data_IF_177583793936
#
_entry.id   IF_177583793936
#
_cell.length_a   1.000
_cell.length_b   1.000
_cell.length_c   1.000
_cell.angle_alpha   90.00
_cell.angle_beta   90.00
_cell.angle_gamma   90.00
#
_symmetry.space_group_name_H-M   'P 1'
#
loop_
_entity.id
_entity.type
_entity.pdbx_description
1 polymer ?
2 water ?
#
# COMPACT_ATOMS: atom_id res chain seq x y z
N UNK A 1 -13.88 -11.18 16.30
CA UNK A 1 -14.76 -10.09 15.88
C UNK A 1 -14.69 -9.92 14.36
N UNK A 2 -13.58 -9.38 13.87
CA UNK A 2 -13.33 -9.26 12.44
C UNK A 2 -12.14 -10.13 12.02
N UNK A 3 -11.92 -11.22 12.75
CA UNK A 3 -10.77 -12.08 12.56
C UNK A 3 -11.08 -13.45 13.16
N UNK A 4 -10.27 -14.44 12.78
CA UNK A 4 -10.35 -15.78 13.36
C UNK A 4 -8.91 -16.24 13.61
N UNK A 5 -8.40 -15.94 14.80
CA UNK A 5 -7.03 -16.25 15.16
C UNK A 5 -6.84 -17.66 15.67
N UNK A 6 -7.87 -18.52 15.57
CA UNK A 6 -7.76 -19.92 15.94
C UNK A 6 -7.31 -20.81 14.77
N UNK A 7 -7.41 -20.32 13.54
CA UNK A 7 -7.05 -21.12 12.38
C UNK A 7 -5.53 -21.26 12.30
N UNK A 8 -5.05 -22.50 12.23
CA UNK A 8 -3.63 -22.74 12.16
C UNK A 8 -3.14 -22.66 10.71
N UNK A 9 -1.84 -22.38 10.56
CA UNK A 9 -1.27 -22.23 9.24
C UNK A 9 -1.16 -23.57 8.52
N UNK A 10 -1.25 -23.52 7.20
CA UNK A 10 -0.82 -24.64 6.35
C UNK A 10 0.28 -24.21 5.39
N UNK A 11 0.85 -23.03 5.58
CA UNK A 11 2.02 -22.61 4.81
C UNK A 11 3.25 -23.35 5.30
N UNK A 12 4.04 -23.86 4.37
CA UNK A 12 5.25 -24.61 4.67
C UNK A 12 6.43 -23.90 4.00
N UNK A 13 7.48 -23.62 4.77
CA UNK A 13 8.66 -22.93 4.30
C UNK A 13 9.89 -23.68 4.78
N UNK A 14 11.05 -23.28 4.24
CA UNK A 14 12.32 -23.70 4.79
C UNK A 14 12.63 -22.90 6.04
N UNK A 15 13.16 -23.58 7.05
CA UNK A 15 13.59 -22.89 8.26
C UNK A 15 14.66 -21.86 7.91
N UNK A 16 14.50 -20.65 8.43
CA UNK A 16 15.33 -19.52 8.02
C UNK A 16 16.00 -18.89 9.22
N UNK A 17 17.13 -18.23 8.95
CA UNK A 17 17.88 -17.55 10.00
C UNK A 17 17.12 -16.32 10.49
N UNK A 18 17.31 -15.93 11.75
CA UNK A 18 16.69 -14.69 12.23
C UNK A 18 17.17 -13.48 11.46
N UNK A 19 16.27 -12.51 11.30
CA UNK A 19 16.56 -11.32 10.52
C UNK A 19 17.42 -10.35 11.35
N UNK A 20 18.11 -9.45 10.63
CA UNK A 20 19.06 -8.53 11.24
C UNK A 20 18.52 -7.12 11.38
N UNK A 21 17.20 -6.95 11.37
CA UNK A 21 16.62 -5.63 11.59
C UNK A 21 17.02 -5.10 12.97
N UNK A 22 17.28 -3.81 13.05
CA UNK A 22 17.50 -3.18 14.34
C UNK A 22 16.20 -3.21 15.13
N UNK A 23 16.22 -3.58 16.41
CA UNK A 23 14.97 -3.71 17.18
C UNK A 23 14.29 -2.37 17.33
N UNK A 24 12.99 -2.30 17.05
CA UNK A 24 12.28 -1.02 17.09
C UNK A 24 12.30 -0.41 18.48
N UNK A 25 12.28 0.92 18.53
CA UNK A 25 12.35 1.65 19.77
C UNK A 25 11.56 2.93 19.59
N UNK A 26 10.71 3.31 20.56
CA UNK A 26 9.85 4.49 20.37
C UNK A 26 10.64 5.78 20.10
N UNK A 27 11.86 5.89 20.61
CA UNK A 27 12.67 7.07 20.34
C UNK A 27 13.01 7.17 18.85
N UNK A 28 13.30 6.04 18.23
CA UNK A 28 13.62 6.02 16.80
C UNK A 28 12.35 6.17 15.96
N UNK A 29 11.26 5.51 16.36
CA UNK A 29 10.00 5.65 15.63
C UNK A 29 9.53 7.10 15.63
N UNK A 30 9.75 7.81 16.74
CA UNK A 30 9.37 9.21 16.79
C UNK A 30 10.22 10.06 15.86
N UNK A 31 11.52 9.75 15.76
CA UNK A 31 12.38 10.50 14.85
C UNK A 31 12.01 10.23 13.39
N UNK A 32 11.73 8.96 13.06
CA UNK A 32 11.28 8.63 11.71
C UNK A 32 9.97 9.35 11.38
N UNK A 33 9.08 9.47 12.37
CA UNK A 33 7.81 10.17 12.15
C UNK A 33 8.04 11.65 11.84
N UNK A 34 8.90 12.30 12.64
CA UNK A 34 9.12 13.73 12.46
C UNK A 34 9.88 14.03 11.18
N UNK A 35 10.73 13.10 10.73
CA UNK A 35 11.42 13.30 9.46
C UNK A 35 10.52 12.98 8.27
N UNK A 36 9.64 11.98 8.39
CA UNK A 36 8.69 11.72 7.32
C UNK A 36 7.71 12.88 7.17
N UNK A 37 7.34 13.53 8.27
CA UNK A 37 6.51 14.73 8.18
C UNK A 37 7.23 15.84 7.43
N UNK A 38 8.51 16.08 7.77
CA UNK A 38 9.29 17.07 7.02
C UNK A 38 9.42 16.70 5.56
N UNK A 39 9.53 15.39 5.26
CA UNK A 39 9.64 14.95 3.88
C UNK A 39 8.36 15.23 3.11
N UNK A 40 7.20 15.02 3.74
CA UNK A 40 5.94 15.39 3.09
C UNK A 40 5.88 16.89 2.83
N UNK A 41 6.46 17.69 3.74
CA UNK A 41 6.45 19.14 3.56
C UNK A 41 7.35 19.56 2.41
N UNK A 42 8.48 18.88 2.23
CA UNK A 42 9.32 19.12 1.05
C UNK A 42 8.55 18.81 -0.23
N UNK A 43 7.77 17.72 -0.21
CA UNK A 43 6.99 17.32 -1.39
C UNK A 43 5.93 18.35 -1.72
N UNK A 44 5.26 18.89 -0.69
CA UNK A 44 4.25 19.92 -0.91
C UNK A 44 4.87 21.17 -1.51
N UNK A 45 6.03 21.58 -1.01
CA UNK A 45 6.66 22.81 -1.50
C UNK A 45 7.20 22.63 -2.91
N UNK A 46 7.73 21.44 -3.22
CA UNK A 46 8.24 21.20 -4.57
C UNK A 46 7.12 21.21 -5.61
N UNK A 47 5.99 20.57 -5.30
CA UNK A 47 4.86 20.57 -6.22
C UNK A 47 4.31 21.98 -6.40
N UNK A 48 4.29 22.77 -5.33
CA UNK A 48 3.76 24.13 -5.43
C UNK A 48 4.72 25.06 -6.17
N UNK A 49 6.01 24.99 -5.86
CA UNK A 49 6.97 25.93 -6.44
C UNK A 49 7.27 25.60 -7.90
N UNK A 50 7.27 24.32 -8.26
CA UNK A 50 7.71 23.93 -9.60
C UNK A 50 6.56 23.69 -10.57
N UNK A 51 5.38 23.31 -10.09
CA UNK A 51 4.25 23.09 -10.98
C UNK A 51 2.98 23.81 -10.56
N UNK A 52 3.00 24.54 -9.44
CA UNK A 52 1.82 25.27 -9.01
C UNK A 52 0.62 24.39 -8.68
N UNK A 53 0.86 23.19 -8.18
CA UNK A 53 -0.22 22.28 -7.80
C UNK A 53 0.05 21.76 -6.39
N UNK A 54 -1.03 21.32 -5.74
CA UNK A 54 -0.89 20.56 -4.52
C UNK A 54 -0.43 19.14 -4.86
N UNK A 55 0.21 18.46 -3.93
CA UNK A 55 0.58 17.06 -4.16
C UNK A 55 -0.66 16.23 -4.44
N UNK A 56 -0.65 15.44 -5.51
CA UNK A 56 -1.79 14.56 -5.79
C UNK A 56 -2.11 13.70 -4.58
N UNK A 57 -3.40 13.62 -4.26
CA UNK A 57 -3.81 12.96 -3.04
C UNK A 57 -3.41 11.49 -3.06
N UNK A 58 -2.88 11.02 -1.93
CA UNK A 58 -2.40 9.66 -1.70
C UNK A 58 -1.17 9.29 -2.53
N UNK A 59 -0.58 10.26 -3.26
CA UNK A 59 0.56 9.92 -4.11
C UNK A 59 1.84 9.69 -3.30
N UNK A 60 2.02 10.45 -2.21
CA UNK A 60 3.20 10.23 -1.37
C UNK A 60 3.15 8.85 -0.73
N UNK A 61 1.97 8.43 -0.25
CA UNK A 61 1.84 7.11 0.33
C UNK A 61 2.03 6.02 -0.72
N UNK A 62 1.50 6.23 -1.92
CA UNK A 62 1.72 5.26 -3.00
C UNK A 62 3.18 5.23 -3.42
N UNK A 63 3.86 6.38 -3.36
CA UNK A 63 5.29 6.42 -3.61
C UNK A 63 6.04 5.53 -2.62
N UNK A 64 5.66 5.60 -1.33
CA UNK A 64 6.31 4.75 -0.34
C UNK A 64 6.14 3.26 -0.68
N UNK A 65 4.96 2.89 -1.21
CA UNK A 65 4.71 1.50 -1.57
C UNK A 65 5.59 1.07 -2.75
N UNK A 66 5.65 1.91 -3.78
CA UNK A 66 6.45 1.56 -4.96
C UNK A 66 7.93 1.50 -4.62
N UNK A 67 8.43 2.49 -3.87
CA UNK A 67 9.84 2.49 -3.48
C UNK A 67 10.19 1.24 -2.68
N UNK A 68 9.26 0.74 -1.87
CA UNK A 68 9.51 -0.46 -1.08
C UNK A 68 9.79 -1.68 -1.93
N UNK A 69 9.29 -1.71 -3.17
CA UNK A 69 9.50 -2.86 -4.03
C UNK A 69 10.95 -2.96 -4.48
N UNK A 70 11.62 -1.83 -4.68
CA UNK A 70 12.96 -1.80 -5.25
C UNK A 70 14.03 -1.34 -4.26
N UNK A 71 13.65 -0.88 -3.08
CA UNK A 71 14.65 -0.32 -2.17
C UNK A 71 15.54 -1.41 -1.59
N UNK A 72 16.85 -1.20 -1.65
CA UNK A 72 17.83 -2.07 -1.02
C UNK A 72 18.48 -1.43 0.18
N UNK A 73 17.87 -0.38 0.73
CA UNK A 73 18.44 0.39 1.81
C UNK A 73 18.14 -0.18 3.18
N UNK A 74 18.51 0.60 4.20
CA UNK A 74 18.51 0.14 5.59
C UNK A 74 17.28 0.57 6.38
N UNK A 75 16.45 1.45 5.84
CA UNK A 75 15.30 1.84 6.66
C UNK A 75 14.09 0.96 6.32
N UNK A 76 13.29 0.58 7.31
CA UNK A 76 12.11 -0.25 7.02
C UNK A 76 10.98 0.51 6.32
N UNK A 77 11.01 1.84 6.29
CA UNK A 77 9.92 2.60 5.69
C UNK A 77 10.40 3.55 4.60
N UNK A 78 11.43 4.35 4.86
CA UNK A 78 11.87 5.35 3.88
C UNK A 78 12.90 4.76 2.92
N UNK A 79 12.84 5.14 1.64
CA UNK A 79 13.81 4.62 0.67
C UNK A 79 15.15 5.35 0.75
N UNK A 80 16.19 4.64 0.32
CA UNK A 80 17.54 5.22 0.36
C UNK A 80 18.47 4.63 -0.71
N UNK A 81 18.09 3.49 -1.29
CA UNK A 81 18.92 2.82 -2.31
C UNK A 81 17.97 2.18 -3.33
N UNK A 82 17.57 2.96 -4.33
CA UNK A 82 16.57 2.54 -5.30
C UNK A 82 17.09 2.70 -6.72
N UNK A 83 16.84 1.69 -7.55
CA UNK A 83 17.02 1.77 -8.99
C UNK A 83 15.70 1.37 -9.62
N UNK A 84 15.00 2.27 -10.33
CA UNK A 84 15.42 3.63 -10.70
C UNK A 84 15.26 4.67 -9.59
N UNK A 85 16.08 5.73 -9.68
CA UNK A 85 15.92 6.86 -8.75
C UNK A 85 14.55 7.49 -8.91
N UNK A 86 14.11 7.69 -10.16
CA UNK A 86 12.84 8.33 -10.44
C UNK A 86 11.72 7.30 -10.28
N UNK A 87 10.80 7.56 -9.36
CA UNK A 87 9.68 6.66 -9.13
C UNK A 87 8.68 6.77 -10.28
N UNK A 88 8.40 5.69 -11.01
CA UNK A 88 7.35 5.77 -12.04
C UNK A 88 5.97 6.02 -11.46
N UNK A 89 5.74 5.65 -10.21
CA UNK A 89 4.45 5.90 -9.57
C UNK A 89 4.23 7.39 -9.34
N UNK A 91 5.83 9.91 -10.58
CA UNK A 91 5.87 10.63 -11.84
C UNK A 91 4.50 10.63 -12.53
N UNK A 92 3.91 9.43 -12.67
CA UNK A 92 2.62 9.32 -13.34
C UNK A 92 1.53 10.08 -12.58
N UNK A 93 1.58 10.07 -11.25
CA UNK A 93 0.56 10.73 -10.46
C UNK A 93 0.66 12.25 -10.56
N UNK A 94 1.88 12.80 -10.51
CA UNK A 94 2.04 14.24 -10.66
C UNK A 94 1.57 14.68 -12.05
N UNK A 96 -0.55 13.46 -14.02
CA UNK A 96 -2.01 13.44 -14.17
C UNK A 96 -2.66 14.72 -13.66
N UNK A 97 -1.98 15.48 -12.80
CA UNK A 97 -2.52 16.71 -12.24
C UNK A 97 -1.90 17.95 -12.88
N UNK A 98 -1.33 17.82 -14.06
CA UNK A 98 -0.70 18.92 -14.77
C UNK A 98 -1.47 19.13 -16.08
N UNK A 99 -1.88 20.36 -16.42
CA UNK A 99 -1.61 21.62 -15.71
C UNK A 99 -2.42 21.84 -14.43
N UNK A 100 -3.55 21.15 -14.26
CA UNK A 100 -4.35 21.25 -13.05
C UNK A 100 -4.90 19.88 -12.68
N UNK A 101 -5.31 19.75 -11.42
CA UNK A 101 -6.00 18.57 -10.96
C UNK A 101 -7.45 18.62 -11.40
N UNK A 102 -7.96 17.50 -11.93
CA UNK A 102 -9.35 17.42 -12.36
C UNK A 102 -10.19 16.97 -11.16
N UNK A 103 -11.08 17.84 -10.70
CA UNK A 103 -11.89 17.58 -9.52
C UNK A 103 -13.19 16.88 -9.91
N UNK A 104 -13.87 16.35 -8.89
CA UNK A 104 -15.16 15.72 -9.09
C UNK A 104 -16.19 16.76 -9.54
N UNK A 105 -17.06 16.36 -10.45
CA UNK A 105 -18.02 17.27 -11.07
C UNK A 105 -19.43 16.74 -10.85
N UNK A 106 -20.35 17.66 -10.55
CA UNK A 106 -21.76 17.30 -10.40
C UNK A 106 -22.72 18.30 -11.03
N UNK A 107 -22.29 19.49 -11.39
CA UNK A 107 -23.20 20.51 -11.90
C UNK A 107 -22.56 21.23 -13.08
N UNK A 108 -23.40 21.90 -13.87
CA UNK A 108 -22.95 22.49 -15.13
C UNK A 108 -21.93 23.59 -14.91
N UNK A 109 -22.18 24.48 -13.96
CA UNK A 109 -21.24 25.56 -13.70
C UNK A 109 -19.91 25.04 -13.18
N UNK A 110 -19.91 23.89 -12.51
CA UNK A 110 -18.65 23.26 -12.11
C UNK A 110 -17.89 22.76 -13.33
N UNK A 111 -18.59 22.17 -14.30
CA UNK A 111 -17.93 21.69 -15.51
C UNK A 111 -17.41 22.85 -16.34
N UNK A 112 -18.18 23.93 -16.45
CA UNK A 112 -17.72 25.09 -17.20
C UNK A 112 -16.49 25.71 -16.55
N UNK A 113 -16.49 25.83 -15.22
CA UNK A 113 -15.31 26.37 -14.53
C UNK A 113 -14.11 25.46 -14.72
N UNK A 114 -14.32 24.14 -14.68
CA UNK A 114 -13.20 23.22 -14.81
C UNK A 114 -12.62 23.25 -16.22
N UNK A 115 -13.48 23.37 -17.24
CA UNK A 115 -12.98 23.51 -18.61
C UNK A 115 -12.20 24.80 -18.78
N UNK A 116 -12.73 25.90 -18.24
CA UNK A 116 -12.04 27.18 -18.33
C UNK A 116 -10.74 27.15 -17.53
N UNK A 117 -10.75 26.50 -16.36
CA UNK A 117 -9.56 26.46 -15.53
C UNK A 117 -8.44 25.69 -16.22
N UNK A 118 -8.78 24.59 -16.90
CA UNK A 118 -7.76 23.84 -17.63
C UNK A 118 -7.18 24.66 -18.78
N UNK A 119 -8.04 25.35 -19.52
CA UNK A 119 -7.59 26.06 -20.71
C UNK A 119 -6.62 27.19 -20.36
N UNK A 120 -6.97 27.99 -19.35
CA UNK A 120 -6.09 29.09 -18.97
C UNK A 120 -4.84 28.58 -18.27
N UNK A 121 -4.91 27.42 -17.63
CA UNK A 121 -3.72 26.83 -17.04
C UNK A 121 -2.73 26.39 -18.11
N UNK A 122 -3.23 25.79 -19.19
CA UNK A 122 -2.37 25.43 -20.30
C UNK A 122 -1.79 26.68 -20.97
N UNK A 123 -2.59 27.74 -21.06
CA UNK A 123 -2.09 28.98 -21.66
C UNK A 123 -1.00 29.60 -20.79
N UNK A 124 -1.22 29.65 -19.47
CA UNK A 124 -0.21 30.20 -18.57
C UNK A 124 1.08 29.40 -18.64
N UNK A 126 2.13 27.65 -21.39
CA UNK A 126 2.74 27.93 -22.69
C UNK A 126 3.42 29.30 -22.68
N UNK A 127 2.83 30.26 -21.97
CA UNK A 127 3.34 31.63 -21.96
C UNK A 127 4.55 31.82 -21.06
N UNK A 128 4.91 30.85 -20.23
CA UNK A 128 5.95 31.06 -19.23
C UNK A 128 7.06 30.02 -19.22
N UNK A 129 6.96 28.96 -20.01
CA UNK A 129 7.92 27.87 -19.93
C UNK A 129 8.40 27.48 -21.32
N UNK A 130 9.52 26.76 -21.35
CA UNK A 130 10.11 26.33 -22.61
C UNK A 130 9.24 25.29 -23.29
N UNK A 131 8.96 25.49 -24.57
CA UNK A 131 8.11 24.60 -25.33
C UNK A 131 8.49 24.71 -26.81
N UNK A 132 8.48 23.56 -27.50
CA UNK A 132 8.81 23.55 -28.91
C UNK A 132 7.75 24.32 -29.70
N UNK A 133 8.12 24.92 -30.84
CA UNK A 133 7.14 25.68 -31.62
C UNK A 133 5.96 24.85 -32.08
N UNK A 134 6.16 23.55 -32.36
CA UNK A 134 5.04 22.70 -32.75
C UNK A 134 4.04 22.54 -31.60
N UNK A 135 4.54 22.23 -30.40
CA UNK A 135 3.64 22.08 -29.26
C UNK A 135 3.02 23.41 -28.86
N UNK A 136 3.72 24.53 -29.09
CA UNK A 136 3.17 25.83 -28.72
C UNK A 136 1.93 26.17 -29.53
N UNK A 137 1.97 25.95 -30.84
CA UNK A 137 0.84 26.32 -31.69
C UNK A 137 -0.33 25.35 -31.55
N UNK A 138 -0.06 24.08 -31.24
CA UNK A 138 -1.16 23.13 -31.05
C UNK A 138 -1.94 23.49 -29.79
N UNK A 139 -1.24 23.70 -28.68
CA UNK A 139 -1.92 24.06 -27.43
C UNK A 139 -2.58 25.42 -27.57
N UNK A 140 -1.90 26.38 -28.21
CA UNK A 140 -2.47 27.71 -28.38
C UNK A 140 -3.76 27.67 -29.19
N UNK A 141 -3.80 26.84 -30.23
CA UNK A 141 -5.02 26.75 -31.04
C UNK A 141 -6.16 26.12 -30.24
N UNK A 142 -5.87 25.03 -29.52
CA UNK A 142 -6.91 24.37 -28.74
C UNK A 142 -7.43 25.27 -27.63
N UNK A 143 -6.54 26.00 -26.96
CA UNK A 143 -6.96 26.91 -25.91
C UNK A 143 -7.78 28.06 -26.49
N UNK A 144 -7.31 28.64 -27.61
CA UNK A 144 -8.09 29.69 -28.27
C UNK A 144 -9.43 29.17 -28.76
N UNK A 145 -9.45 27.93 -29.28
CA UNK A 145 -10.70 27.35 -29.74
C UNK A 145 -11.67 27.15 -28.60
N UNK A 146 -11.17 26.75 -27.43
CA UNK A 146 -12.03 26.53 -26.27
C UNK A 146 -12.54 27.86 -25.72
N UNK A 148 -13.01 30.75 -27.24
CA UNK A 148 -14.01 31.34 -28.12
C UNK A 148 -15.29 30.54 -28.14
N UNK A 149 -15.21 29.21 -27.98
CA UNK A 149 -16.42 28.40 -27.85
C UNK A 149 -17.15 28.71 -26.56
N UNK A 150 -16.42 29.06 -25.50
CA UNK A 150 -17.06 29.51 -24.27
C UNK A 150 -17.65 30.90 -24.42
N UNK A 151 -17.16 31.70 -25.37
CA UNK A 151 -17.68 33.04 -25.59
C UNK A 151 -19.01 33.07 -26.34
N UNK A 152 -19.48 31.92 -26.80
CA UNK A 152 -20.77 31.87 -27.51
C UNK A 152 -21.91 32.21 -26.56
N UNK A 153 -22.81 33.08 -27.01
CA UNK A 153 -24.00 33.37 -26.23
C UNK A 153 -24.91 32.15 -26.12
N UNK A 154 -24.84 31.23 -27.08
CA UNK A 154 -25.56 29.97 -27.00
C UNK A 154 -24.87 29.06 -26.00
N UNK A 155 -25.56 28.75 -24.90
CA UNK A 155 -24.98 27.97 -23.82
C UNK A 155 -25.25 26.48 -24.03
N UNK A 156 -24.22 25.68 -23.76
CA UNK A 156 -24.31 24.23 -23.89
C UNK A 156 -24.74 23.63 -22.54
N UNK A 157 -24.73 22.30 -22.45
CA UNK A 157 -25.16 21.59 -21.26
C UNK A 157 -23.95 21.18 -20.43
N UNK A 158 -24.19 20.35 -19.41
CA UNK A 158 -23.10 19.88 -18.56
C UNK A 158 -22.27 18.81 -19.25
N UNK A 159 -22.92 17.85 -19.91
CA UNK A 159 -22.18 16.81 -20.63
C UNK A 159 -21.39 17.39 -21.80
N UNK A 160 -21.91 18.45 -22.43
CA UNK A 160 -21.14 19.12 -23.46
C UNK A 160 -19.89 19.77 -22.89
N UNK A 161 -20.00 20.41 -21.73
CA UNK A 161 -18.83 20.98 -21.07
C UNK A 161 -17.82 19.90 -20.70
N UNK A 163 -17.47 16.78 -22.16
CA UNK A 163 -16.86 16.21 -23.35
C UNK A 163 -15.82 17.16 -23.94
N UNK A 164 -16.08 18.46 -23.86
CA UNK A 164 -15.12 19.44 -24.37
C UNK A 164 -13.81 19.38 -23.58
N UNK A 165 -13.91 19.11 -22.28
CA UNK A 165 -12.70 18.99 -21.47
C UNK A 165 -11.96 17.69 -21.77
N UNK A 166 -12.70 16.60 -21.99
CA UNK A 166 -12.06 15.32 -22.29
C UNK A 166 -11.31 15.37 -23.61
N UNK A 167 -11.84 16.10 -24.59
CA UNK A 167 -11.15 16.24 -25.87
C UNK A 167 -10.00 17.24 -25.78
N UNK A 168 -10.20 18.35 -25.07
CA UNK A 168 -9.13 19.32 -24.88
C UNK A 168 -7.95 18.68 -24.16
N UNK A 169 -8.23 17.89 -23.13
CA UNK A 169 -7.17 17.16 -22.43
C UNK A 169 -6.52 16.14 -23.34
N UNK A 170 -7.30 15.52 -24.22
CA UNK A 170 -6.74 14.55 -25.16
C UNK A 170 -5.78 15.20 -26.15
N UNK A 171 -6.07 16.44 -26.55
CA UNK A 171 -5.25 17.12 -27.55
C UNK A 171 -4.00 17.76 -26.95
N UNK A 172 -4.12 18.36 -25.76
CA UNK A 172 -3.00 19.05 -25.13
C UNK A 172 -2.10 18.13 -24.33
N UNK A 173 -2.61 16.99 -23.86
CA UNK A 173 -1.89 16.08 -22.99
C UNK A 173 -0.44 15.82 -23.36
N UNK A 174 -0.20 15.29 -24.57
CA UNK A 174 1.19 14.99 -24.97
C UNK A 174 2.09 16.20 -24.96
N UNK A 175 1.59 17.38 -25.36
CA UNK A 175 2.42 18.57 -25.38
C UNK A 175 2.67 19.10 -23.97
N UNK A 176 1.65 19.06 -23.11
CA UNK A 176 1.83 19.45 -21.72
C UNK A 176 2.86 18.56 -21.04
N UNK A 177 2.82 17.26 -21.34
CA UNK A 177 3.75 16.33 -20.72
C UNK A 177 5.19 16.61 -21.14
N UNK A 178 5.42 16.86 -22.44
CA UNK A 178 6.77 17.13 -22.88
C UNK A 178 7.32 18.42 -22.27
N UNK A 179 6.44 19.36 -21.91
CA UNK A 179 6.88 20.60 -21.31
C UNK A 179 7.33 20.38 -19.86
N UNK A 180 6.59 19.60 -19.10
CA UNK A 180 6.83 19.46 -17.66
C UNK A 180 7.65 18.23 -17.30
N UNK A 181 8.08 17.44 -18.29
CA UNK A 181 8.72 16.15 -18.00
C UNK A 181 9.96 16.33 -17.13
N UNK A 182 10.87 17.20 -17.54
CA UNK A 182 12.13 17.36 -16.80
C UNK A 182 11.88 17.87 -15.39
N UNK A 183 10.91 18.77 -15.22
CA UNK A 183 10.62 19.31 -13.90
C UNK A 183 10.02 18.26 -12.97
N UNK A 184 9.09 17.45 -13.49
CA UNK A 184 8.46 16.44 -12.64
C UNK A 184 9.48 15.36 -12.26
N UNK A 185 10.36 14.98 -13.20
CA UNK A 185 11.44 14.06 -12.86
C UNK A 185 12.31 14.61 -11.74
N UNK A 186 12.60 15.91 -11.78
CA UNK A 186 13.38 16.53 -10.72
C UNK A 186 12.72 16.46 -9.36
N UNK A 187 11.38 16.55 -9.34
CA UNK A 187 10.67 16.43 -8.06
C UNK A 187 10.82 15.01 -7.51
N UNK A 188 10.66 14.00 -8.37
CA UNK A 188 10.81 12.62 -7.94
C UNK A 188 12.23 12.34 -7.44
N UNK A 189 13.23 12.90 -8.12
CA UNK A 189 14.62 12.65 -7.75
C UNK A 189 14.99 13.34 -6.44
N UNK A 190 14.58 14.60 -6.28
CA UNK A 190 14.96 15.36 -5.09
C UNK A 190 14.34 14.77 -3.83
N UNK A 191 13.06 14.37 -3.91
CA UNK A 191 12.40 13.83 -2.73
C UNK A 191 13.01 12.48 -2.35
N UNK A 192 13.53 11.72 -3.32
CA UNK A 192 14.20 10.48 -3.00
C UNK A 192 15.55 10.74 -2.33
N UNK A 193 16.29 11.75 -2.80
CA UNK A 193 17.61 12.02 -2.23
C UNK A 193 17.50 12.61 -0.84
N UNK A 194 16.47 13.43 -0.58
CA UNK A 194 16.26 13.93 0.77
C UNK A 194 15.92 12.77 1.71
N UNK A 195 15.09 11.84 1.23
CA UNK A 195 14.78 10.65 2.02
C UNK A 195 16.03 9.86 2.35
N UNK A 196 16.95 9.71 1.39
CA UNK A 196 18.19 8.99 1.64
C UNK A 196 19.00 9.63 2.76
N UNK A 197 19.04 10.97 2.81
CA UNK A 197 19.73 11.65 3.89
C UNK A 197 19.03 11.42 5.23
N UNK A 198 17.71 11.45 5.23
CA UNK A 198 16.96 11.17 6.46
C UNK A 198 17.22 9.76 6.95
N UNK A 199 17.32 8.80 6.03
CA UNK A 199 17.59 7.42 6.41
C UNK A 199 18.95 7.31 7.11
N UNK A 200 19.96 8.02 6.60
CA UNK A 200 21.28 7.96 7.22
C UNK A 200 21.26 8.51 8.63
N UNK A 201 20.45 9.54 8.89
CA UNK A 201 20.36 10.08 10.24
C UNK A 201 19.65 9.12 11.18
N UNK A 202 18.54 8.52 10.73
CA UNK A 202 17.82 7.57 11.55
C UNK A 202 18.69 6.36 11.85
N UNK A 203 19.39 5.85 10.85
CA UNK A 203 20.25 4.68 11.03
C UNK A 203 21.34 4.96 12.06
N UNK A 204 21.97 6.12 11.98
CA UNK A 204 23.04 6.46 12.92
C UNK A 204 22.49 6.63 14.33
N UNK A 205 21.33 7.25 14.47
CA UNK A 205 20.73 7.40 15.80
C UNK A 205 20.37 6.04 16.39
N UNK A 206 19.91 5.11 15.55
CA UNK A 206 19.51 3.79 16.04
C UNK A 206 20.73 2.98 16.47
N UNK A 207 21.82 3.04 15.70
CA UNK A 207 23.04 2.35 16.10
C UNK A 207 23.62 2.96 17.38
N UNK A 208 23.53 4.29 17.52
CA UNK A 208 24.02 4.95 18.72
C UNK A 208 23.24 4.50 19.95
N UNK A 209 21.92 4.39 19.83
CA UNK A 209 21.10 3.96 20.95
C UNK A 209 21.46 2.54 21.38
N UNK A 210 21.64 1.63 20.43
CA UNK A 210 21.98 0.26 20.77
C UNK A 210 23.37 0.18 21.41
N UNK A 211 24.33 0.95 20.89
CA UNK A 211 25.65 0.98 21.50
C UNK A 211 25.59 1.53 22.92
N UNK A 212 24.74 2.52 23.15
CA UNK A 212 24.54 3.05 24.50
C UNK A 212 23.96 1.98 25.44
N UNK A 213 23.26 0.99 24.90
CA UNK A 213 22.71 -0.10 25.69
C UNK A 213 23.63 -1.31 25.74
N UNK A 214 24.87 -1.19 25.22
CA UNK A 214 25.81 -2.31 25.16
C UNK A 214 25.23 -3.49 24.38
N UNK A 215 24.43 -3.19 23.36
CA UNK A 215 23.84 -4.19 22.49
C UNK A 215 24.69 -4.31 21.24
N UNK A 216 25.21 -5.50 20.98
CA UNK A 216 26.04 -5.73 19.81
C UNK A 216 25.20 -5.86 18.56
N UNK A 217 25.76 -5.42 17.44
CA UNK A 217 25.08 -5.50 16.16
C UNK A 217 25.84 -6.41 15.20
N UNK A 225 22.61 -22.64 9.69
CA UNK A 225 21.17 -22.82 9.58
C UNK A 225 20.85 -23.99 8.65
N UNK A 226 19.95 -24.86 9.09
CA UNK A 226 19.52 -26.01 8.33
C UNK A 226 18.26 -25.70 7.54
N UNK A 227 18.04 -26.46 6.47
CA UNK A 227 16.88 -26.21 5.61
C UNK A 227 15.85 -27.32 5.70
N UNK A 228 15.37 -27.59 6.90
CA UNK A 228 14.18 -28.42 7.07
C UNK A 228 12.95 -27.67 6.57
N UNK A 229 11.96 -28.43 6.13
CA UNK A 229 10.65 -27.86 5.87
C UNK A 229 9.85 -27.84 7.16
N UNK A 230 9.30 -26.67 7.50
CA UNK A 230 8.52 -26.49 8.72
C UNK A 230 7.30 -25.65 8.40
N UNK A 231 6.29 -25.76 9.25
CA UNK A 231 5.18 -24.81 9.17
C UNK A 231 5.70 -23.41 9.48
N UNK A 232 5.09 -22.42 8.83
CA UNK A 232 5.61 -21.06 8.92
C UNK A 232 5.50 -20.53 10.35
N UNK A 233 6.24 -19.46 10.62
CA UNK A 233 6.33 -18.87 11.94
C UNK A 233 6.81 -17.43 11.79
N UNK A 234 6.55 -16.58 12.78
CA UNK A 234 6.85 -15.15 12.63
C UNK A 234 8.35 -14.89 12.49
N UNK A 235 8.66 -13.74 11.86
CA UNK A 235 10.05 -13.33 11.70
C UNK A 235 10.66 -13.05 13.06
N UNK A 236 11.81 -13.66 13.33
CA UNK A 236 12.55 -13.42 14.56
C UNK A 236 13.71 -12.48 14.29
N UNK A 237 14.07 -11.70 15.30
CA UNK A 237 15.21 -10.80 15.23
C UNK A 237 16.41 -11.43 15.92
N UNK A 238 17.59 -11.26 15.32
CA UNK A 238 18.82 -11.76 15.91
C UNK A 238 19.38 -10.81 16.97
N UNK A 239 19.13 -9.52 16.85
CA UNK A 239 19.68 -8.54 17.80
C UNK A 239 18.79 -8.52 19.05
N UNK A 240 19.37 -8.64 20.25
CA UNK A 240 18.53 -8.64 21.45
C UNK A 240 17.77 -7.33 21.63
N UNK A 241 16.66 -7.41 22.33
CA UNK A 241 15.82 -6.23 22.53
C UNK A 241 16.50 -5.28 23.53
N UNK A 242 16.56 -3.99 23.24
CA UNK A 242 17.07 -3.03 24.23
C UNK A 242 16.12 -2.95 25.41
N UNK A 243 16.55 -2.34 26.52
CA UNK A 243 15.64 -2.22 27.67
C UNK A 243 14.39 -1.43 27.31
N UNK A 244 13.24 -1.94 27.76
CA UNK A 244 11.98 -1.29 27.46
C UNK A 244 11.92 0.10 28.06
N UNK A 245 11.11 0.96 27.44
CA UNK A 245 10.92 2.33 27.92
C UNK A 245 9.55 2.46 28.56
N UNK A 246 9.32 3.63 29.16
CA UNK A 246 8.09 3.90 29.88
C UNK A 246 7.01 4.31 28.88
N UNK A 247 6.16 3.35 28.49
CA UNK A 247 4.94 3.63 27.75
C UNK A 247 3.77 3.34 28.67
N UNK A 248 2.87 4.31 28.81
CA UNK A 248 1.74 4.21 29.71
C UNK A 248 0.43 4.06 28.93
N UNK A 249 -0.48 3.26 29.47
CA UNK A 249 -1.74 2.93 28.82
C UNK A 249 -2.91 3.34 29.71
N UNK A 250 -3.93 3.96 29.09
CA UNK A 250 -5.21 4.18 29.72
C UNK A 250 -6.28 4.21 28.64
N UNK A 251 -7.52 3.96 29.05
CA UNK A 251 -8.63 3.89 28.12
C UNK A 251 -9.54 5.10 28.29
N UNK A 252 -9.87 5.75 27.18
CA UNK A 252 -10.88 6.82 27.13
C UNK A 252 -12.05 6.28 26.33
N UNK A 253 -13.13 5.93 27.01
CA UNK A 253 -14.26 5.20 26.42
C UNK A 253 -13.67 3.89 25.89
N UNK A 254 -13.91 3.52 24.63
CA UNK A 254 -13.34 2.30 24.06
C UNK A 254 -12.17 2.60 23.15
N UNK A 255 -11.32 3.56 23.53
CA UNK A 255 -10.13 3.93 22.78
C UNK A 255 -8.92 3.73 23.67
N UNK A 256 -7.99 2.90 23.23
CA UNK A 256 -6.74 2.71 23.95
C UNK A 256 -5.78 3.85 23.63
N UNK A 257 -5.26 4.50 24.67
CA UNK A 257 -4.36 5.64 24.53
C UNK A 257 -3.01 5.28 25.14
N UNK A 258 -1.96 5.33 24.32
CA UNK A 258 -0.61 4.97 24.75
C UNK A 258 0.29 6.20 24.62
N UNK A 259 0.95 6.56 25.71
CA UNK A 259 1.80 7.75 25.77
C UNK A 259 3.26 7.34 25.95
N UNK A 260 4.13 7.89 25.12
CA UNK A 260 5.58 7.77 25.27
C UNK A 260 6.17 9.17 25.33
N UNK A 261 6.61 9.59 26.51
CA UNK A 261 7.21 10.90 26.73
C UNK A 261 6.32 12.02 26.21
N UNK A 262 5.03 11.94 26.55
CA UNK A 262 4.07 12.93 26.13
C UNK A 262 3.55 12.78 24.72
N UNK A 263 4.12 11.87 23.92
CA UNK A 263 3.64 11.61 22.57
C UNK A 263 2.65 10.46 22.61
N UNK A 265 -0.40 7.87 20.95
CA UNK A 265 -1.05 7.20 19.83
C UNK A 265 -2.32 6.55 20.33
N UNK A 266 -3.28 6.35 19.44
CA UNK A 266 -4.58 5.81 19.80
C UNK A 266 -4.95 4.64 18.90
N UNK A 267 -5.69 3.70 19.47
CA UNK A 267 -6.25 2.57 18.73
C UNK A 267 -7.47 2.09 19.47
N UNK A 268 -8.42 1.51 18.74
CA UNK A 268 -9.66 1.07 19.35
C UNK A 268 -9.40 -0.04 20.36
N UNK A 269 -10.30 -0.16 21.33
CA UNK A 269 -10.16 -1.21 22.33
C UNK A 269 -10.18 -2.59 21.69
N UNK A 270 -11.05 -2.78 20.69
CA UNK A 270 -11.12 -4.08 20.03
C UNK A 270 -9.82 -4.45 19.33
N UNK A 271 -9.19 -3.49 18.65
CA UNK A 271 -7.91 -3.77 18.00
C UNK A 271 -6.81 -4.01 19.02
N UNK A 272 -6.81 -3.24 20.12
CA UNK A 272 -5.80 -3.44 21.16
C UNK A 272 -5.88 -4.85 21.75
N UNK A 273 -7.09 -5.32 22.04
CA UNK A 273 -7.24 -6.69 22.53
C UNK A 273 -6.82 -7.70 21.48
N UNK A 274 -7.07 -7.41 20.21
CA UNK A 274 -6.58 -8.28 19.14
C UNK A 274 -5.06 -8.32 19.13
N UNK A 275 -4.40 -7.17 19.32
CA UNK A 275 -2.94 -7.13 19.32
C UNK A 275 -2.37 -7.94 20.47
N UNK A 276 -3.02 -7.89 21.64
CA UNK A 276 -2.53 -8.67 22.77
C UNK A 276 -2.60 -10.16 22.48
N UNK A 277 -3.65 -10.60 21.78
CA UNK A 277 -3.77 -12.01 21.42
C UNK A 277 -2.71 -12.40 20.39
N UNK A 278 -2.56 -11.60 19.32
CA UNK A 278 -1.50 -11.86 18.35
C UNK A 278 -0.14 -11.91 19.02
N UNK A 279 0.11 -10.99 19.95
CA UNK A 279 1.38 -10.96 20.67
C UNK A 279 1.57 -12.24 21.49
N UNK A 280 0.51 -12.71 22.15
CA UNK A 280 0.60 -13.94 22.90
C UNK A 280 0.88 -15.14 22.01
N UNK A 281 0.35 -15.12 20.78
CA UNK A 281 0.56 -16.24 19.86
C UNK A 281 1.88 -16.15 19.10
N UNK A 282 2.53 -14.99 19.06
CA UNK A 282 3.64 -14.76 18.13
C UNK A 282 4.94 -14.34 18.78
N UNK A 283 4.91 -13.74 19.96
CA UNK A 283 6.12 -13.24 20.60
C UNK A 283 6.67 -14.31 21.55
N UNK A 284 7.99 -14.51 21.49
CA UNK A 284 8.64 -15.54 22.29
C UNK A 284 9.74 -14.98 23.18
N UNK A 285 9.90 -13.66 23.25
CA UNK A 285 10.99 -13.08 24.03
C UNK A 285 10.49 -12.13 25.12
N UNK A 286 9.22 -12.23 25.50
CA UNK A 286 8.61 -11.31 26.47
C UNK A 286 7.55 -12.05 27.27
N UNK A 287 7.99 -13.02 28.10
CA UNK A 287 7.00 -13.82 28.86
C UNK A 287 6.23 -13.03 29.91
N UNK A 288 6.76 -11.91 30.39
CA UNK A 288 6.08 -11.09 31.37
C UNK A 288 5.48 -9.82 30.76
N UNK A 289 5.45 -9.72 29.43
CA UNK A 289 4.83 -8.59 28.73
C UNK A 289 5.45 -7.26 29.13
N UNK A 290 6.72 -7.29 29.55
CA UNK A 290 7.40 -6.06 29.93
C UNK A 290 7.62 -5.14 28.73
N UNK A 291 7.77 -5.70 27.54
CA UNK A 291 8.04 -4.92 26.33
C UNK A 291 6.81 -4.72 25.47
N UNK A 292 5.64 -5.22 25.91
CA UNK A 292 4.44 -5.22 25.07
C UNK A 292 3.98 -3.81 24.72
N UNK A 293 3.84 -2.95 25.74
CA UNK A 293 3.31 -1.61 25.48
C UNK A 293 4.25 -0.80 24.61
N UNK A 294 5.57 -0.96 24.77
CA UNK A 294 6.51 -0.26 23.90
C UNK A 294 6.35 -0.69 22.46
N UNK A 295 6.16 -1.99 22.22
CA UNK A 295 6.06 -2.49 20.85
C UNK A 295 4.71 -2.14 20.22
N UNK A 296 3.64 -2.07 21.02
CA UNK A 296 2.36 -1.61 20.49
C UNK A 296 2.46 -0.15 20.08
N UNK A 297 3.12 0.67 20.89
CA UNK A 297 3.29 2.08 20.54
C UNK A 297 4.05 2.23 19.23
N UNK A 298 5.12 1.45 19.04
CA UNK A 298 5.89 1.52 17.79
C UNK A 298 5.06 1.05 16.61
N UNK A 299 4.26 0.01 16.81
CA UNK A 299 3.44 -0.54 15.72
C UNK A 299 2.42 0.49 15.24
N UNK A 300 1.67 1.08 16.16
CA UNK A 300 0.66 2.07 15.79
C UNK A 300 1.31 3.28 15.15
N UNK A 301 2.40 3.78 15.74
CA UNK A 301 3.08 4.95 15.20
C UNK A 301 3.61 4.67 13.79
N UNK A 302 4.18 3.49 13.56
CA UNK A 302 4.72 3.14 12.26
C UNK A 302 3.65 3.20 11.18
N UNK A 303 2.48 2.61 11.45
CA UNK A 303 1.41 2.62 10.46
C UNK A 303 0.74 3.98 10.35
N UNK A 304 0.76 4.79 11.42
CA UNK A 304 0.33 6.17 11.28
C UNK A 304 1.23 6.95 10.33
N UNK A 305 2.54 6.73 10.44
CA UNK A 305 3.48 7.41 9.54
C UNK A 305 3.27 6.95 8.10
N UNK A 307 0.35 5.46 6.72
CA UNK A 307 -1.00 5.66 6.20
C UNK A 307 -1.73 6.79 6.93
N UNK A 308 -1.01 7.88 7.27
CA UNK A 308 -1.64 9.02 7.90
C UNK A 308 -2.20 8.77 9.29
N UNK A 309 -3.04 7.75 9.45
CA UNK A 309 -3.60 7.38 10.74
C UNK A 309 -4.06 5.92 10.66
N UNK A 310 -4.67 5.45 11.74
CA UNK A 310 -5.15 4.08 11.80
C UNK A 310 -6.63 3.94 11.53
N UNK A 313 -10.67 1.24 7.20
CA UNK A 313 -11.95 0.80 6.66
C UNK A 313 -11.93 0.72 5.14
N UNK A 314 -11.09 1.54 4.52
CA UNK A 314 -11.02 1.61 3.07
C UNK A 314 -10.53 2.95 2.58
N UNK A 315 -9.50 2.94 1.75
CA UNK A 315 -8.89 4.17 1.26
C UNK A 315 -8.55 3.99 -0.22
N UNK A 316 -7.72 4.88 -0.74
CA UNK A 316 -7.29 4.80 -2.12
C UNK A 316 -6.01 4.01 -2.25
N UNK A 317 -5.68 3.25 -1.21
CA UNK A 317 -4.47 2.43 -1.20
C UNK A 317 -4.74 0.94 -1.06
N UNK A 318 -5.75 0.53 -0.29
CA UNK A 318 -6.06 -0.89 -0.18
C UNK A 318 -7.52 -1.06 0.22
N UNK A 319 -8.14 -2.12 -0.30
CA UNK A 319 -9.50 -2.45 0.03
C UNK A 319 -9.57 -3.53 1.09
N UNK A 320 -10.75 -3.68 1.69
CA UNK A 320 -11.00 -4.66 2.72
C UNK A 320 -12.02 -5.70 2.23
N UNK A 321 -11.77 -6.96 2.56
CA UNK A 321 -12.77 -7.96 2.21
C UNK A 321 -13.72 -8.19 3.37
N UNK A 322 -14.99 -8.49 3.09
CA UNK A 322 -15.93 -8.80 4.18
C UNK A 322 -15.51 -10.04 4.94
N UNK A 323 -15.86 -10.07 6.23
CA UNK A 323 -15.50 -11.21 7.07
C UNK A 323 -16.02 -12.54 6.52
N UNK A 324 -17.30 -12.67 6.12
CA UNK A 324 -17.76 -13.96 5.60
C UNK A 324 -17.01 -14.46 4.38
N UNK A 325 -16.34 -13.58 3.63
CA UNK A 325 -15.55 -14.02 2.49
C UNK A 325 -14.32 -14.80 2.98
N UNK A 326 -13.65 -14.30 4.02
CA UNK A 326 -12.53 -15.02 4.61
C UNK A 326 -12.99 -16.37 5.17
N UNK A 327 -14.18 -16.41 5.78
CA UNK A 327 -14.71 -17.68 6.28
C UNK A 327 -14.90 -18.67 5.13
N UNK A 328 -15.48 -18.20 4.03
CA UNK A 328 -15.71 -19.08 2.88
C UNK A 328 -14.39 -19.50 2.23
N UNK A 329 -13.42 -18.59 2.15
CA UNK A 329 -12.11 -18.94 1.61
C UNK A 329 -11.46 -20.03 2.44
N UNK A 330 -11.60 -19.98 3.76
CA UNK A 330 -11.02 -21.01 4.62
C UNK A 330 -11.77 -22.33 4.46
N UNK A 331 -13.10 -22.29 4.52
CA UNK A 331 -13.87 -23.53 4.51
C UNK A 331 -13.87 -24.18 3.14
N UNK A 332 -13.98 -23.38 2.08
CA UNK A 332 -14.12 -23.93 0.73
C UNK A 332 -12.78 -24.23 0.07
N UNK A 333 -11.75 -23.42 0.35
CA UNK A 333 -10.47 -23.57 -0.34
C UNK A 333 -9.28 -23.71 0.62
N UNK A 334 -9.53 -23.92 1.92
CA UNK A 334 -8.45 -24.20 2.85
C UNK A 334 -7.49 -23.05 3.08
N UNK A 335 -7.90 -21.81 2.81
CA UNK A 335 -7.02 -20.67 2.97
C UNK A 335 -6.75 -20.42 4.45
N UNK A 336 -5.48 -20.20 4.79
CA UNK A 336 -5.07 -19.93 6.16
C UNK A 336 -4.16 -18.71 6.28
N UNK A 337 -3.86 -18.01 5.19
CA UNK A 337 -2.74 -17.08 5.15
C UNK A 337 -3.05 -15.93 4.20
N UNK A 338 -2.79 -14.70 4.64
CA UNK A 338 -2.95 -13.51 3.80
C UNK A 338 -1.59 -13.02 3.36
N UNK A 339 -1.41 -12.82 2.05
CA UNK A 339 -0.13 -12.38 1.52
C UNK A 339 0.13 -10.89 1.75
N UNK A 340 -0.92 -10.09 1.95
CA UNK A 340 -0.77 -8.64 2.12
C UNK A 340 -1.73 -8.20 3.23
N UNK A 341 -1.18 -8.04 4.44
CA UNK A 341 -1.98 -7.63 5.58
C UNK A 341 -1.08 -6.90 6.57
N UNK A 342 -1.64 -6.57 7.73
CA UNK A 342 -0.92 -5.95 8.82
C UNK A 342 -1.49 -6.53 10.11
N UNK A 343 -0.78 -6.39 11.24
CA UNK A 343 -1.36 -6.85 12.50
C UNK A 343 -2.70 -6.22 12.82
N UNK A 344 -2.94 -5.00 12.33
CA UNK A 344 -4.20 -4.31 12.62
C UNK A 344 -5.36 -4.82 11.77
N UNK A 345 -5.11 -5.24 10.53
CA UNK A 345 -6.21 -5.60 9.63
C UNK A 345 -6.26 -7.07 9.26
N UNK A 346 -5.31 -7.88 9.72
CA UNK A 346 -5.30 -9.28 9.32
C UNK A 346 -6.52 -10.03 9.84
N UNK A 347 -6.90 -11.07 9.10
CA UNK A 347 -7.94 -12.01 9.51
C UNK A 347 -7.37 -13.26 10.18
N UNK A 348 -6.29 -13.81 9.63
CA UNK A 348 -5.58 -14.93 10.22
C UNK A 348 -4.41 -14.42 11.06
N UNK A 349 -3.94 -15.27 11.97
CA UNK A 349 -2.78 -14.90 12.78
C UNK A 349 -1.46 -15.10 12.05
N UNK A 350 -1.48 -15.66 10.85
CA UNK A 350 -0.29 -15.78 10.02
C UNK A 350 -0.51 -14.99 8.73
N UNK A 351 0.46 -14.14 8.39
CA UNK A 351 0.30 -13.22 7.27
C UNK A 351 1.67 -12.65 6.91
N UNK A 352 1.74 -12.06 5.73
CA UNK A 352 2.89 -11.27 5.32
C UNK A 352 2.55 -9.78 5.45
N UNK A 353 3.57 -8.99 5.82
CA UNK A 353 3.37 -7.56 6.04
C UNK A 353 4.64 -6.82 5.67
N UNK A 354 4.54 -5.49 5.60
CA UNK A 354 5.63 -4.65 5.12
C UNK A 354 6.72 -4.42 6.14
N UNK A 355 6.45 -4.56 7.43
CA UNK A 355 7.36 -4.13 8.49
C UNK A 355 7.65 -5.26 9.47
N UNK A 356 8.43 -6.26 9.05
CA UNK A 356 8.72 -7.39 9.97
C UNK A 356 9.49 -7.00 11.22
N UNK A 357 10.22 -5.87 11.19
CA UNK A 357 10.98 -5.45 12.38
C UNK A 357 10.08 -5.20 13.57
N UNK A 358 8.86 -4.72 13.34
CA UNK A 358 7.90 -4.53 14.41
C UNK A 358 6.72 -5.48 14.31
N UNK A 359 6.32 -5.88 13.09
CA UNK A 359 5.13 -6.71 12.95
C UNK A 359 5.38 -8.17 13.32
N UNK A 360 6.65 -8.60 13.35
CA UNK A 360 6.94 -9.99 13.66
C UNK A 360 6.45 -10.41 15.04
N UNK A 361 6.53 -9.48 16.01
CA UNK A 361 6.02 -9.77 17.34
C UNK A 361 4.52 -10.00 17.36
N UNK A 362 3.82 -9.64 16.28
CA UNK A 362 2.37 -9.78 16.19
C UNK A 362 1.96 -10.76 15.09
N UNK A 363 2.90 -11.55 14.57
CA UNK A 363 2.58 -12.65 13.68
C UNK A 363 3.05 -12.50 12.25
N UNK A 364 3.75 -11.42 11.90
CA UNK A 364 4.14 -11.23 10.51
C UNK A 364 5.23 -12.21 10.11
N UNK A 365 5.10 -12.73 8.88
CA UNK A 365 6.12 -13.56 8.27
C UNK A 365 7.03 -12.75 7.34
N UNK A 366 6.98 -11.42 7.42
CA UNK A 366 7.79 -10.58 6.56
C UNK A 366 7.07 -10.23 5.28
N UNK A 367 7.70 -9.41 4.43
CA UNK A 367 7.05 -9.06 3.16
C UNK A 367 6.90 -10.28 2.26
N UNK A 368 5.82 -10.29 1.48
CA UNK A 368 5.51 -11.46 0.66
C UNK A 368 6.58 -11.69 -0.41
N UNK A 369 7.14 -10.61 -0.96
CA UNK A 369 8.15 -10.76 -1.99
C UNK A 369 9.41 -11.47 -1.50
N UNK A 370 9.58 -11.60 -0.17
CA UNK A 370 10.68 -12.36 0.40
C UNK A 370 10.21 -13.65 1.06
N UNK A 371 8.96 -14.05 0.84
CA UNK A 371 8.37 -15.25 1.42
C UNK A 371 8.38 -16.35 0.38
N UNK A 372 8.84 -17.54 0.77
CA UNK A 372 9.05 -18.65 -0.17
C UNK A 372 8.36 -19.91 0.35
N UNK A 373 7.03 -19.98 0.25
CA UNK A 373 6.33 -21.19 0.68
C UNK A 373 6.41 -22.29 -0.37
N UNK A 374 6.63 -23.51 0.10
CA UNK A 374 6.58 -24.68 -0.75
C UNK A 374 5.19 -25.29 -0.85
N UNK A 375 4.32 -25.02 0.12
CA UNK A 375 2.99 -25.59 0.15
C UNK A 375 2.08 -24.66 0.94
N UNK A 376 0.77 -24.76 0.68
CA UNK A 376 -0.18 -23.93 1.37
C UNK A 376 -1.25 -23.30 0.50
N UNK A 377 -2.34 -22.84 1.13
CA UNK A 377 -3.44 -22.16 0.45
C UNK A 377 -3.48 -20.72 0.94
N UNK A 378 -3.36 -19.77 0.01
CA UNK A 378 -3.16 -18.37 0.34
C UNK A 378 -4.22 -17.49 -0.29
N UNK A 379 -4.41 -16.33 0.34
CA UNK A 379 -5.23 -15.25 -0.20
C UNK A 379 -4.35 -14.02 -0.35
N UNK A 380 -4.66 -13.20 -1.36
CA UNK A 380 -3.88 -11.99 -1.59
C UNK A 380 -4.79 -10.91 -2.16
N UNK A 381 -4.90 -9.79 -1.44
CA UNK A 381 -5.49 -8.57 -1.99
C UNK A 381 -4.47 -7.45 -1.75
N UNK A 382 -3.57 -7.23 -2.71
CA UNK A 382 -2.45 -6.31 -2.49
C UNK A 382 -2.92 -4.87 -2.46
N UNK A 383 -2.09 -3.96 -1.94
CA UNK A 383 -2.39 -2.53 -2.07
C UNK A 383 -2.47 -2.10 -3.52
N UNK A 384 -3.06 -0.93 -3.75
CA UNK A 384 -3.31 -0.43 -5.09
C UNK A 384 -2.05 0.24 -5.63
N UNK A 385 -1.03 -0.58 -5.85
CA UNK A 385 0.26 -0.16 -6.38
C UNK A 385 0.64 -1.13 -7.50
N UNK A 386 0.58 -0.68 -8.75
CA UNK A 386 0.76 -1.61 -9.86
C UNK A 386 2.19 -2.13 -9.95
N UNK A 387 3.17 -1.37 -9.46
CA UNK A 387 4.53 -1.87 -9.43
C UNK A 387 4.67 -3.03 -8.45
N UNK A 388 4.05 -2.92 -7.28
CA UNK A 388 4.04 -4.03 -6.33
C UNK A 388 3.29 -5.23 -6.89
N UNK A 390 2.91 -6.11 -9.98
CA UNK A 390 3.67 -6.78 -11.03
C UNK A 390 4.74 -7.68 -10.44
N UNK A 391 5.44 -7.20 -9.41
CA UNK A 391 6.43 -8.04 -8.73
C UNK A 391 5.76 -9.22 -8.03
N UNK A 393 3.10 -10.87 -9.14
CA UNK A 393 2.78 -11.90 -10.14
C UNK A 393 4.02 -12.71 -10.48
N UNK A 394 5.16 -12.04 -10.64
CA UNK A 394 6.42 -12.74 -10.89
C UNK A 394 6.74 -13.70 -9.74
N UNK A 395 6.51 -13.26 -8.50
CA UNK A 395 6.75 -14.12 -7.35
C UNK A 395 5.79 -15.30 -7.33
N UNK A 396 4.51 -15.05 -7.62
CA UNK A 396 3.53 -16.13 -7.73
C UNK A 396 4.02 -17.23 -8.65
N UNK A 397 4.31 -16.87 -9.91
CA UNK A 397 4.69 -17.87 -10.90
C UNK A 397 6.01 -18.55 -10.56
N UNK A 398 6.93 -17.81 -9.92
CA UNK A 398 8.17 -18.42 -9.49
C UNK A 398 7.92 -19.50 -8.44
N UNK A 399 7.05 -19.21 -7.48
CA UNK A 399 6.76 -20.18 -6.41
C UNK A 399 5.98 -21.37 -6.95
N UNK A 400 5.00 -21.13 -7.83
CA UNK A 400 4.20 -22.22 -8.37
C UNK A 400 5.03 -23.16 -9.24
N UNK A 401 6.09 -22.64 -9.87
CA UNK A 401 6.91 -23.45 -10.75
C UNK A 401 8.04 -24.17 -10.04
N UNK A 402 8.38 -23.73 -8.83
CA UNK A 402 9.48 -24.33 -8.09
C UNK A 402 9.07 -25.54 -7.25
N UNK A 403 7.80 -25.63 -6.87
CA UNK A 403 7.33 -26.67 -5.97
C UNK A 403 6.22 -27.50 -6.62
N UNK A 404 6.23 -28.80 -6.33
CA UNK A 404 5.18 -29.71 -6.78
C UNK A 404 4.23 -30.10 -5.66
N UNK A 405 4.31 -29.43 -4.52
CA UNK A 405 3.40 -29.66 -3.41
C UNK A 405 2.20 -28.74 -3.50
N UNK A 406 1.08 -29.09 -2.85
CA UNK A 406 -0.15 -28.29 -2.99
C UNK A 406 0.03 -26.81 -2.72
N UNK A 407 -0.12 -25.99 -3.76
CA UNK A 407 0.11 -24.56 -3.66
C UNK A 407 -1.02 -23.83 -4.39
N UNK A 408 -1.63 -22.86 -3.71
CA UNK A 408 -2.78 -22.15 -4.27
C UNK A 408 -2.79 -20.70 -3.82
N UNK A 409 -3.11 -19.80 -4.73
CA UNK A 409 -3.23 -18.38 -4.45
C UNK A 409 -4.53 -17.86 -5.06
N UNK A 410 -5.38 -17.27 -4.22
CA UNK A 410 -6.63 -16.65 -4.66
C UNK A 410 -6.48 -15.15 -4.50
N UNK A 411 -6.50 -14.43 -5.62
CA UNK A 411 -6.07 -13.03 -5.67
C UNK A 411 -7.27 -12.14 -5.97
N UNK A 412 -7.41 -11.06 -5.21
CA UNK A 412 -8.46 -10.07 -5.38
C UNK A 412 -7.83 -8.76 -5.83
N UNK A 413 -8.16 -8.32 -7.04
CA UNK A 413 -7.68 -7.03 -7.56
C UNK A 413 -8.81 -6.32 -8.26
N UNK A 414 -8.77 -4.98 -8.27
CA UNK A 414 -9.84 -4.21 -8.91
C UNK A 414 -9.94 -4.53 -10.40
N UNK A 415 -11.17 -4.71 -10.86
CA UNK A 415 -11.46 -5.00 -12.27
C UNK A 415 -11.46 -3.67 -13.02
N UNK A 416 -10.26 -3.21 -13.38
CA UNK A 416 -10.06 -1.97 -14.12
C UNK A 416 -9.40 -2.30 -15.45
N UNK A 417 -9.95 -1.76 -16.54
CA UNK A 417 -9.52 -2.12 -17.88
C UNK A 417 -9.18 -0.90 -18.74
N UNK A 418 -8.97 0.27 -18.13
CA UNK A 418 -8.76 1.51 -18.87
C UNK A 418 -7.58 2.29 -18.30
N UNK A 419 -6.34 1.80 -18.49
CA UNK A 419 -5.97 0.49 -19.04
C UNK A 419 -5.77 -0.53 -17.94
N UNK A 420 -5.84 -1.83 -18.26
CA UNK A 420 -5.53 -2.84 -17.25
C UNK A 420 -4.07 -2.79 -16.85
N UNK A 421 -3.82 -3.06 -15.57
CA UNK A 421 -2.43 -3.10 -15.10
C UNK A 421 -1.69 -4.24 -15.79
N UNK A 422 -0.38 -4.10 -16.00
CA UNK A 422 0.40 -5.24 -16.51
C UNK A 422 0.26 -6.49 -15.67
N UNK A 423 0.07 -6.34 -14.35
CA UNK A 423 -0.08 -7.51 -13.48
C UNK A 423 -1.37 -8.27 -13.81
N UNK A 424 -2.47 -7.55 -13.99
CA UNK A 424 -3.74 -8.22 -14.29
C UNK A 424 -3.67 -8.94 -15.63
N UNK A 425 -3.05 -8.30 -16.63
CA UNK A 425 -2.90 -8.95 -17.93
C UNK A 425 -2.05 -10.21 -17.82
N UNK A 426 -0.96 -10.15 -17.05
CA UNK A 426 -0.08 -11.31 -16.90
C UNK A 426 -0.79 -12.45 -16.18
N UNK A 428 -4.02 -13.13 -16.18
CA UNK A 428 -5.03 -13.73 -17.06
C UNK A 428 -4.40 -14.62 -18.12
N UNK A 429 -3.10 -14.51 -18.35
CA UNK A 429 -2.39 -15.34 -19.31
C UNK A 429 -1.48 -16.36 -18.63
N UNK A 430 -1.59 -16.51 -17.31
CA UNK A 430 -0.71 -17.41 -16.57
C UNK A 430 -1.09 -18.87 -16.85
N UNK A 431 -0.07 -19.71 -16.94
CA UNK A 431 -0.30 -21.14 -17.12
C UNK A 431 -0.83 -21.82 -15.87
N UNK A 432 -0.90 -21.09 -14.75
CA UNK A 432 -1.43 -21.63 -13.50
C UNK A 432 -2.85 -21.16 -13.21
N UNK A 433 -3.46 -20.38 -14.10
CA UNK A 433 -4.80 -19.87 -13.85
C UNK A 433 -5.82 -20.99 -13.98
N UNK A 434 -6.53 -21.26 -12.88
CA UNK A 434 -7.52 -22.34 -12.86
C UNK A 434 -8.95 -21.83 -12.99
N UNK A 435 -9.22 -20.59 -12.59
CA UNK A 435 -10.56 -20.02 -12.63
C UNK A 435 -10.44 -18.51 -12.43
N UNK A 436 -11.39 -17.78 -13.02
CA UNK A 436 -11.46 -16.34 -12.84
C UNK A 436 -12.92 -15.91 -12.84
N UNK A 438 -15.77 -12.35 -11.35
CA UNK A 438 -15.96 -11.00 -10.85
C UNK A 438 -16.87 -11.03 -9.63
N UNK A 439 -16.43 -10.39 -8.56
CA UNK A 439 -17.20 -10.28 -7.32
C UNK A 439 -17.46 -8.80 -7.05
N UNK A 440 -18.30 -8.43 -6.08
CA UNK A 440 -18.57 -7.01 -5.85
C UNK A 440 -17.31 -6.20 -5.57
N UNK A 441 -17.43 -4.89 -5.83
CA UNK A 441 -16.33 -3.96 -5.64
C UNK A 441 -15.95 -3.86 -4.16
N UNK A 442 -14.70 -3.46 -3.92
CA UNK A 442 -14.29 -3.08 -2.58
C UNK A 442 -15.15 -1.92 -2.09
N UNK A 443 -15.70 -2.06 -0.88
CA UNK A 443 -16.44 -0.98 -0.25
C UNK A 443 -15.97 -0.85 1.20
N UNK A 444 -16.40 0.23 1.84
CA UNK A 444 -16.00 0.48 3.22
C UNK A 444 -16.54 -0.60 4.14
N UNK A 445 -15.66 -1.24 4.89
CA UNK A 445 -16.02 -2.30 5.82
C UNK A 445 -15.90 -1.76 7.24
N UNK A 446 -16.99 -1.85 8.00
CA UNK A 446 -17.06 -1.25 9.32
C UNK A 446 -16.08 -1.92 10.27
N UNK A 447 -15.28 -1.10 10.96
CA UNK A 447 -14.35 -1.55 11.99
C UNK A 447 -14.22 -0.58 13.16
N UNK A 448 -14.42 0.73 12.94
CA UNK A 448 -13.93 1.74 13.87
C UNK A 448 -14.68 1.72 15.20
N UNK A 449 -15.97 2.01 15.17
CA UNK A 449 -16.71 2.20 16.40
C UNK A 449 -17.11 3.66 16.50
N UNK A 450 -16.20 4.53 16.06
CA UNK A 450 -16.40 5.98 16.04
C UNK A 450 -16.75 6.51 17.42
N UNK A 456 -11.96 9.43 7.19
CA UNK A 456 -12.22 8.48 6.13
C UNK A 456 -11.89 9.06 4.76
N UNK A 457 -11.25 8.24 3.91
CA UNK A 457 -11.02 8.56 2.52
C UNK A 457 -11.87 7.65 1.64
N UNK A 458 -12.17 8.13 0.44
CA UNK A 458 -13.05 7.38 -0.46
C UNK A 458 -12.32 6.19 -1.07
N UNK A 459 -13.12 5.27 -1.63
CA UNK A 459 -12.57 4.07 -2.24
C UNK A 459 -11.85 4.44 -3.54
N UNK A 460 -10.73 3.76 -3.80
CA UNK A 460 -9.95 4.02 -5.00
C UNK A 460 -10.82 3.89 -6.25
N UNK A 461 -10.61 4.80 -7.20
CA UNK A 461 -11.51 4.91 -8.34
C UNK A 461 -11.45 3.68 -9.23
N UNK A 462 -10.31 2.98 -9.28
CA UNK A 462 -10.20 1.80 -10.12
C UNK A 462 -11.06 0.65 -9.66
N UNK A 463 -11.52 0.67 -8.40
CA UNK A 463 -12.21 -0.48 -7.83
C UNK A 463 -13.72 -0.47 -8.05
N UNK A 464 -14.29 0.64 -8.55
CA UNK A 464 -15.74 0.82 -8.50
C UNK A 464 -16.49 -0.13 -9.43
N UNK A 465 -15.84 -0.67 -10.46
CA UNK A 465 -16.54 -1.54 -11.41
C UNK A 465 -16.69 -2.98 -10.90
N UNK A 466 -15.94 -3.36 -9.88
CA UNK A 466 -15.97 -4.73 -9.39
C UNK A 466 -14.58 -5.24 -9.06
N UNK A 467 -14.49 -6.47 -8.58
CA UNK A 467 -13.23 -7.06 -8.16
C UNK A 467 -12.98 -8.36 -8.93
N UNK A 468 -11.82 -8.44 -9.56
CA UNK A 468 -11.42 -9.66 -10.25
C UNK A 468 -10.81 -10.64 -9.24
N UNK A 469 -11.26 -11.89 -9.30
CA UNK A 469 -10.76 -12.95 -8.43
C UNK A 469 -10.13 -14.01 -9.32
N UNK A 470 -8.84 -14.28 -9.10
CA UNK A 470 -8.05 -15.15 -9.95
C UNK A 470 -7.50 -16.29 -9.11
N UNK A 471 -7.63 -17.52 -9.61
CA UNK A 471 -7.14 -18.72 -8.92
C UNK A 471 -5.86 -19.17 -9.61
N UNK A 472 -4.73 -19.05 -8.92
CA UNK A 472 -3.44 -19.52 -9.42
C UNK A 472 -3.01 -20.71 -8.57
N UNK A 473 -2.94 -21.88 -9.20
CA UNK A 473 -2.62 -23.12 -8.50
C UNK A 473 -1.73 -23.99 -9.36
N UNK A 474 -0.78 -24.68 -8.74
CA UNK A 474 -0.06 -25.73 -9.45
C UNK A 474 -0.94 -26.98 -9.48
N UNK A 475 -0.45 -28.03 -10.17
CA UNK A 475 -1.27 -29.22 -10.37
C UNK A 475 -1.67 -29.86 -9.05
N UNK A 476 -0.76 -29.88 -8.08
CA UNK A 476 -1.09 -30.45 -6.78
C UNK A 476 -2.12 -29.61 -6.05
N UNK A 477 -2.03 -28.28 -6.17
CA UNK A 477 -3.01 -27.41 -5.54
C UNK A 477 -4.37 -27.48 -6.22
N UNK A 478 -4.37 -27.57 -7.56
CA UNK A 478 -5.64 -27.73 -8.28
C UNK A 478 -6.33 -29.04 -7.91
N UNK A 479 -5.55 -30.09 -7.63
CA UNK A 479 -6.17 -31.35 -7.22
C UNK A 479 -6.75 -31.25 -5.82
N UNK A 480 -6.10 -30.50 -4.94
CA UNK A 480 -6.53 -30.46 -3.55
C UNK A 480 -7.61 -29.40 -3.32
N UNK A 481 -7.44 -28.22 -3.89
CA UNK A 481 -8.42 -27.15 -3.69
C UNK A 481 -9.01 -26.70 -5.02
N UNK A 482 -9.68 -27.62 -5.72
CA UNK A 482 -10.20 -27.30 -7.04
C UNK A 482 -11.33 -26.29 -6.94
N UNK A 483 -11.34 -25.24 -7.77
CA UNK A 483 -12.49 -24.32 -7.81
C UNK A 483 -13.68 -24.92 -8.54
N UNK A 484 -14.34 -25.87 -7.88
CA UNK A 484 -15.52 -26.51 -8.45
C UNK A 484 -16.71 -25.55 -8.39
N UNK A 485 -17.77 -25.91 -9.12
CA UNK A 485 -18.95 -25.06 -9.17
C UNK A 485 -19.56 -24.88 -7.78
N UNK A 486 -19.60 -25.95 -6.99
CA UNK A 486 -20.20 -25.87 -5.66
C UNK A 486 -19.39 -24.97 -4.73
N UNK A 487 -18.06 -25.04 -4.83
CA UNK A 487 -17.22 -24.19 -3.98
C UNK A 487 -17.27 -22.73 -4.43
N UNK A 488 -17.47 -22.48 -5.72
CA UNK A 488 -17.57 -21.11 -6.20
C UNK A 488 -18.86 -20.46 -5.71
N UNK A 489 -19.97 -21.21 -5.76
CA UNK A 489 -21.25 -20.66 -5.30
C UNK A 489 -21.21 -20.31 -3.82
N UNK A 490 -20.54 -21.14 -3.01
CA UNK A 490 -20.45 -20.84 -1.58
C UNK A 490 -19.59 -19.60 -1.33
N UNK A 491 -18.55 -19.41 -2.14
CA UNK A 491 -17.75 -18.19 -2.00
C UNK A 491 -18.55 -16.97 -2.42
N UNK A 492 -19.33 -17.07 -3.50
CA UNK A 492 -20.18 -15.96 -3.91
C UNK A 492 -21.27 -15.68 -2.87
N UNK A 493 -21.77 -16.73 -2.21
CA UNK A 493 -22.80 -16.57 -1.19
C UNK A 493 -22.31 -15.82 0.03
N UNK A 494 -21.00 -15.60 0.17
CA UNK A 494 -20.47 -14.89 1.32
C UNK A 494 -20.72 -13.39 1.24
N UNK A 495 -21.07 -12.86 0.06
CA UNK A 495 -21.31 -11.44 -0.08
C UNK A 495 -22.73 -11.10 0.36
N UNK A 496 -22.84 -10.16 1.29
CA UNK A 496 -24.09 -9.88 2.01
C UNK A 496 -25.12 -9.14 1.16
#
# INVERSE_FOLDING_TARGET
VYWDLDIQTNAVIRERAPADHLPPHPEIELQRAQLTTKLRQHYHELCSQREGIEPPRESFNRWLLERKVVDKGLDPLLPSECDPVISPSXFREIXNDIPIRLSRIKYKEEARKLLFKYAEAAKKXIDSRNVTPESRKVVKWNVEDTXNWLRRDHSASKEDYXDRLENLRKQCGPHVASVAKDSVEGICSKIYHISAEYVRRIRQAHLTLLKECNISVDGTESAEVQDRLVYCYPVRLSIPAPPQTRVELHFENDIACLRFKGEXVKVSRGHFNKLELLYRYSCIDDPRFEKFLSRVWCLIKRYQVXFGSGVNEGSGLQGSLPVPVFEALNKQFGVTFECFASPLNCYFKQFCSAFPDIDGFFGSRGPFLSFSPASGSFEANPPFCEELXDAXVTHFEDLLGRSSEPLSFIIFVPEWRDPPTPALTRXEASRFRRHQXTVPAFEHEYRSGSQHICKREEIYYKAIHGTAVIFLQNNAGFAKWEPTTERIQELLAAYK
#
